data_IF_344756091485
#
_entry.id   IF_344756091485
#
_cell.length_a   1.000
_cell.length_b   1.000
_cell.length_c   1.000
_cell.angle_alpha   90.00
_cell.angle_beta   90.00
_cell.angle_gamma   90.00
#
_symmetry.space_group_name_H-M   'P 1'
#
loop_
_entity.id
_entity.type
_entity.pdbx_description
1 polymer ?
#
# COMPACT_ATOMS: atom_id res chain seq x y z
N UNK A 1 0.28 39.76 -40.31
CA UNK A 1 0.77 38.61 -39.31
C UNK A 1 0.96 38.48 -37.94
N UNK A 2 0.68 38.04 -37.03
CA UNK A 2 1.16 38.03 -36.08
C UNK A 2 0.42 36.74 -35.21
N UNK A 3 0.51 35.41 -35.41
CA UNK A 3 0.17 34.50 -34.68
C UNK A 3 1.44 34.17 -33.48
N UNK A 4 1.30 34.53 -32.11
CA UNK A 4 2.10 34.40 -31.43
C UNK A 4 1.68 34.28 -29.58
N UNK A 5 0.57 35.78 -29.96
CA UNK A 5 0.19 35.27 -27.72
C UNK A 5 -0.59 34.79 -28.32
N UNK A 6 -1.47 34.06 -28.50
CA UNK A 6 -3.04 33.10 -28.11
C UNK A 6 -2.16 31.97 -28.01
N UNK A 7 -1.53 31.26 -28.57
CA UNK A 7 -0.67 29.85 -28.61
C UNK A 7 0.09 29.76 -27.25
N UNK A 8 1.22 30.83 -27.16
CA UNK A 8 1.64 30.73 -25.83
C UNK A 8 0.86 30.59 -24.48
N UNK A 9 -0.44 31.13 -24.48
CA UNK A 9 -1.80 31.36 -23.52
C UNK A 9 -1.58 29.70 -22.93
N UNK A 10 -2.31 28.66 -23.82
CA UNK A 10 -2.62 27.98 -23.98
C UNK A 10 -1.92 27.55 -23.48
N UNK A 11 -0.47 26.96 -24.24
CA UNK A 11 0.57 25.95 -23.61
C UNK A 11 1.30 26.09 -22.41
N UNK A 12 0.81 27.80 -21.62
CA UNK A 12 1.01 27.78 -20.53
C UNK A 12 0.17 27.11 -19.54
N UNK A 13 -1.18 27.21 -19.94
CA UNK A 13 -2.46 26.99 -19.15
C UNK A 13 -2.58 25.43 -18.96
N UNK A 14 -1.92 24.69 -20.18
CA UNK A 14 -1.95 23.43 -20.21
C UNK A 14 -0.38 22.69 -19.25
N UNK A 15 0.72 23.37 -19.31
CA UNK A 15 1.43 22.75 -18.36
C UNK A 15 1.04 23.24 -16.75
N UNK A 16 0.03 23.97 -16.20
CA UNK A 16 -0.83 23.99 -15.24
C UNK A 16 -1.73 22.59 -15.10
N UNK A 17 -1.76 22.04 -16.17
CA UNK A 17 -2.96 20.90 -16.37
C UNK A 17 -2.44 19.46 -16.17
N UNK A 18 -1.04 19.32 -16.14
CA UNK A 18 -0.44 18.82 -16.08
C UNK A 18 0.63 18.08 -15.40
N UNK A 19 -0.03 18.86 -14.07
CA UNK A 19 0.70 18.99 -12.50
C UNK A 19 -0.34 18.12 -11.81
N UNK A 20 -1.02 17.27 -12.77
CA UNK A 20 -1.98 16.02 -12.16
C UNK A 20 -1.53 14.93 -11.70
N UNK A 21 -1.22 14.40 -10.27
CA UNK A 21 -0.66 13.50 -10.20
C UNK A 21 0.12 12.68 -10.53
N UNK A 22 1.69 13.37 -9.65
CA UNK A 22 3.06 12.74 -9.69
C UNK A 22 2.66 11.32 -8.90
N UNK A 23 2.27 10.29 -9.25
CA UNK A 23 2.65 8.62 -8.98
C UNK A 23 3.67 8.38 -8.44
N UNK A 24 4.73 8.05 -7.22
CA UNK A 24 5.39 7.48 -6.84
C UNK A 24 5.22 5.92 -6.31
N UNK A 25 6.24 5.28 -6.34
CA UNK A 25 6.70 4.09 -5.80
C UNK A 25 6.23 3.70 -4.39
N UNK A 26 5.34 3.07 -3.74
CA UNK A 26 4.74 3.08 -2.70
C UNK A 26 5.10 2.17 -1.94
N UNK A 27 5.28 0.86 -3.16
CA UNK A 27 5.70 -0.84 -2.52
C UNK A 27 5.76 -1.73 -3.67
N UNK A 28 5.94 -2.80 -2.93
CA UNK A 28 5.86 -3.97 -4.24
C UNK A 28 5.44 -5.21 -3.60
N UNK A 29 4.93 -5.89 -4.16
CA UNK A 29 4.00 -7.07 -4.26
C UNK A 29 4.52 -8.25 -5.42
N UNK A 30 4.83 -9.72 -4.56
CA UNK A 30 4.33 -10.76 -5.57
C UNK A 30 3.35 -11.26 -5.46
N UNK A 31 2.81 -11.44 -6.82
CA UNK A 31 1.47 -12.49 -7.19
C UNK A 31 1.57 -13.51 -8.04
N UNK A 32 0.67 -14.10 -7.96
CA UNK A 32 0.18 -15.18 -9.43
C UNK A 32 0.36 -14.59 -10.55
N UNK A 33 0.79 -15.46 -11.72
CA UNK A 33 0.27 -15.25 -13.33
C UNK A 33 -0.89 -14.61 -13.22
N UNK A 34 -1.83 -15.12 -12.61
CA UNK A 34 -3.10 -14.62 -13.12
C UNK A 34 -3.58 -13.66 -12.28
N UNK A 35 -2.88 -12.95 -10.95
CA UNK A 35 -3.67 -11.84 -10.79
C UNK A 35 -2.64 -10.61 -11.17
N UNK A 36 -1.49 -10.89 -11.52
CA UNK A 36 -0.45 -9.93 -12.45
C UNK A 36 -1.04 -9.56 -13.80
N UNK A 37 -1.94 -10.66 -14.73
CA UNK A 37 -2.99 -10.61 -15.63
C UNK A 37 -3.75 -9.33 -15.49
N UNK A 38 -4.48 -9.71 -14.50
CA UNK A 38 -5.47 -8.77 -14.17
C UNK A 38 -5.00 -7.40 -14.20
N UNK A 39 -4.48 -7.36 -13.15
CA UNK A 39 -3.54 -5.75 -12.72
C UNK A 39 -2.62 -5.04 -13.99
N UNK A 40 -2.12 -5.42 -14.99
CA UNK A 40 -1.48 -5.34 -16.19
C UNK A 40 -2.65 -4.79 -16.93
N UNK A 41 -3.63 -5.52 -17.02
CA UNK A 41 -4.87 -5.28 -17.76
C UNK A 41 -5.85 -4.00 -17.53
N UNK A 42 -6.02 -3.89 -15.79
CA UNK A 42 -6.68 -2.78 -15.26
C UNK A 42 -5.82 -1.43 -15.37
N UNK A 43 -4.44 -1.90 -14.69
CA UNK A 43 -3.51 -0.89 -14.47
C UNK A 43 -3.84 -0.34 -12.98
N UNK A 44 -4.48 -1.36 -12.36
CA UNK A 44 -4.77 -0.99 -10.85
C UNK A 44 -4.73 -2.20 -9.98
N UNK A 45 -4.79 -1.91 -8.66
CA UNK A 45 -5.08 -2.72 -7.97
C UNK A 45 -6.06 -3.29 -7.66
N UNK A 46 -6.68 -4.64 -7.64
CA UNK A 46 -8.19 -5.25 -6.62
C UNK A 46 -8.03 -6.06 -5.77
N UNK A 47 -8.91 -6.18 -4.78
CA UNK A 47 -9.17 -7.15 -3.70
C UNK A 47 -10.78 -7.74 -3.60
N UNK A 48 -10.94 -8.78 -3.82
CA UNK A 48 -12.38 -9.84 -3.91
C UNK A 48 -12.07 -9.53 -2.04
N UNK A 49 -13.53 -9.18 -1.64
CA UNK A 49 -13.46 -8.89 -0.58
C UNK A 49 -13.98 -10.28 0.29
N UNK A 50 -14.84 -11.47 -0.47
CA UNK A 50 -14.82 -12.35 -0.22
C UNK A 50 -13.74 -13.63 0.09
N UNK A 51 -12.82 -13.19 -0.13
CA UNK A 51 -11.08 -13.71 0.47
C UNK A 51 -11.14 -13.24 1.67
N UNK A 52 -11.69 -11.57 2.79
CA UNK A 52 -10.88 -11.45 3.69
C UNK A 52 -12.22 -11.95 4.53
N UNK A 53 -13.38 -12.38 3.86
CA UNK A 53 -14.78 -12.69 4.50
C UNK A 53 -14.90 -14.33 5.23
N UNK A 54 -13.89 -15.27 3.60
CA UNK A 54 -14.15 -16.96 3.85
C UNK A 54 -12.60 -16.92 4.41
N UNK A 55 -11.52 -16.54 4.92
CA UNK A 55 -10.33 -16.62 5.82
C UNK A 55 -11.11 -17.53 6.62
N UNK A 56 -10.24 -18.66 7.37
CA UNK A 56 -10.45 -19.64 8.41
C UNK A 56 -9.32 -18.71 9.60
N UNK A 57 -8.77 -18.31 8.81
CA UNK A 57 -7.20 -17.47 9.44
C UNK A 57 -7.36 -15.86 9.38
N UNK A 58 -6.54 -15.23 10.99
CA UNK A 58 -6.80 -13.57 10.88
C UNK A 58 -5.66 -13.43 10.56
N UNK A 59 -5.62 -12.32 9.58
CA UNK A 59 -3.98 -11.98 9.02
C UNK A 59 -3.91 -10.85 9.73
N UNK A 60 -2.19 -11.11 9.82
CA UNK A 60 -1.35 -10.43 10.95
C UNK A 60 -1.85 -9.06 11.50
N UNK A 61 -1.87 -8.06 10.26
CA UNK A 61 -2.75 -6.42 10.61
C UNK A 61 -3.90 -6.10 9.93
N UNK A 62 -4.67 -7.50 9.69
CA UNK A 62 -6.00 -7.01 9.22
C UNK A 62 -6.21 -6.96 7.88
N UNK A 63 -7.70 -6.98 7.37
CA UNK A 63 -7.73 -7.52 5.80
C UNK A 63 -7.44 -6.14 4.46
N UNK A 64 -6.73 -6.97 3.84
CA UNK A 64 -6.15 -6.08 2.92
C UNK A 64 -5.20 -6.50 1.74
N UNK A 65 -4.82 -5.85 0.98
CA UNK A 65 -3.56 -5.79 0.25
C UNK A 65 -1.94 -5.96 1.16
N UNK A 66 -1.34 -7.12 0.84
CA UNK A 66 0.17 -6.95 1.72
C UNK A 66 0.95 -7.31 0.86
N UNK A 67 1.84 -5.91 1.22
CA UNK A 67 3.04 -5.69 0.26
C UNK A 67 4.80 -5.55 1.22
N UNK A 68 5.85 -4.95 0.30
CA UNK A 68 7.00 -4.81 1.07
C UNK A 68 7.57 -3.83 0.25
N UNK A 69 8.64 -3.10 1.28
CA UNK A 69 9.45 -2.12 0.73
C UNK A 69 10.61 -2.43 -0.11
N UNK A 70 11.06 -3.92 -0.41
CA UNK A 70 11.95 -4.17 -1.40
C UNK A 70 11.24 -4.57 -2.69
N UNK A 71 12.00 -4.50 -3.84
CA UNK A 71 12.00 -5.44 -5.34
C UNK A 71 11.91 -7.12 -4.93
N UNK A 72 11.32 -7.30 -5.28
CA UNK A 72 11.15 -9.07 -4.79
C UNK A 72 11.46 -9.07 -3.45
N UNK A 73 10.52 -8.48 -2.77
CA UNK A 73 11.04 -8.24 -0.89
C UNK A 73 10.64 -10.05 -0.54
N UNK A 74 9.64 -10.79 -1.22
CA UNK A 74 8.84 -11.62 -0.69
C UNK A 74 9.71 -13.15 -1.04
N UNK A 75 9.98 -14.11 0.07
CA UNK A 75 10.73 -15.59 -0.97
C UNK A 75 9.60 -15.88 -1.43
N UNK A 76 9.71 -16.45 -2.74
CA UNK A 76 8.93 -17.22 -4.10
C UNK A 76 9.38 -18.37 -3.59
N UNK A 77 8.03 -19.09 -4.17
CA UNK A 77 7.77 -20.60 -5.13
C UNK A 77 7.36 -20.54 -6.49
N UNK A 78 7.99 -21.30 -7.52
CA UNK A 78 7.03 -21.64 -8.46
C UNK A 78 7.31 -20.25 -9.27
N UNK A 79 6.40 -20.10 -10.46
CA UNK A 79 6.28 -19.37 -10.90
C UNK A 79 5.48 -18.21 -10.93
N UNK A 80 5.77 -16.83 -10.18
CA UNK A 80 5.89 -15.67 -9.89
C UNK A 80 5.66 -14.40 -10.33
N UNK A 81 4.88 -13.43 -10.51
CA UNK A 81 5.44 -12.42 -11.24
C UNK A 81 5.26 -11.13 -9.74
N UNK A 82 5.86 -10.10 -9.92
CA UNK A 82 6.49 -8.93 -9.53
C UNK A 82 6.39 -7.77 -9.84
N UNK A 83 5.11 -7.38 -8.72
CA UNK A 83 4.53 -5.74 -9.29
C UNK A 83 5.40 -4.62 -8.31
N UNK A 84 5.38 -3.36 -9.08
CA UNK A 84 5.12 -2.29 -8.63
C UNK A 84 4.11 -1.32 -8.17
N UNK A 85 3.89 -1.26 -7.04
CA UNK A 85 2.58 -0.67 -6.77
C UNK A 85 2.94 1.19 -6.28
N UNK A 86 2.06 2.27 -7.09
CA UNK A 86 2.20 3.23 -7.25
C UNK A 86 1.06 3.80 -6.61
N UNK A 87 0.91 5.38 -6.31
CA UNK A 87 0.08 6.17 -5.54
C UNK A 87 0.32 7.44 -6.32
N UNK A 88 -0.81 8.29 -5.92
CA UNK A 88 -0.54 9.70 -6.33
C UNK A 88 0.32 9.95 -4.62
N UNK A 89 0.61 10.73 -5.02
CA UNK A 89 2.09 11.37 -4.18
C UNK A 89 1.12 12.48 -3.17
N UNK A 90 0.24 13.62 -3.65
CA UNK A 90 -0.58 13.86 -2.35
C UNK A 90 -1.42 13.30 -1.56
N UNK A 91 -1.85 12.37 -1.90
CA UNK A 91 -3.16 11.32 -1.55
C UNK A 91 -2.64 10.58 -0.83
N UNK A 92 -1.32 10.31 -1.07
CA UNK A 92 -0.33 9.04 -0.08
C UNK A 92 -0.38 9.85 1.05
N UNK A 93 0.49 11.14 1.22
CA UNK A 93 1.31 11.83 2.13
C UNK A 93 -0.12 12.28 2.78
N UNK A 94 -1.36 12.28 2.88
CA UNK A 94 -2.34 12.99 3.26
C UNK A 94 -3.01 11.82 4.10
N UNK A 95 -2.99 10.66 3.75
CA UNK A 95 -3.99 9.44 4.01
C UNK A 95 -2.63 8.87 5.39
N UNK A 96 -3.89 8.66 6.77
CA UNK A 96 -3.64 8.02 7.94
C UNK A 96 -2.55 6.87 7.62
N UNK A 97 -1.54 6.85 8.28
CA UNK A 97 -0.82 5.58 8.76
C UNK A 97 0.37 5.50 9.83
N UNK A 98 -0.08 3.99 10.51
CA UNK A 98 -0.47 3.38 11.72
C UNK A 98 0.74 2.08 11.98
N UNK A 99 1.45 2.22 12.58
CA UNK A 99 2.68 0.83 13.21
C UNK A 99 1.11 0.30 14.17
N UNK A 100 0.95 -1.35 13.44
CA UNK A 100 0.86 -2.03 14.56
C UNK A 100 1.52 -2.77 15.55
N UNK A 101 1.87 -2.49 16.64
CA UNK A 101 2.94 -3.69 17.11
C UNK A 101 2.16 -5.07 17.06
N UNK A 102 3.17 -6.19 17.64
CA UNK A 102 2.70 -7.42 17.54
C UNK A 102 1.93 -7.20 19.15
N UNK A 103 2.25 -6.43 20.50
CA UNK A 103 1.07 -6.59 21.54
C UNK A 103 1.32 -4.61 21.76
N UNK A 104 0.33 -4.59 22.59
CA UNK A 104 -0.19 -3.36 23.19
C UNK A 104 -0.47 -3.20 24.32
N UNK A 105 -0.53 -2.44 25.29
CA UNK A 105 -0.89 -2.13 26.39
C UNK A 105 -2.25 -1.30 26.29
N UNK A 106 -3.10 -2.28 26.48
CA UNK A 106 -4.51 -1.92 26.30
C UNK A 106 -4.98 -0.56 27.65
N UNK A 107 -5.66 0.89 27.09
CA UNK A 107 -5.99 1.88 28.12
C UNK A 107 -6.76 1.33 28.52
N UNK A 108 -7.85 0.57 28.34
CA UNK A 108 -8.97 0.11 28.75
C UNK A 108 -9.40 -0.59 29.93
N UNK A 109 -7.82 -1.69 29.97
CA UNK A 109 -7.82 -3.15 30.51
C UNK A 109 -7.07 -2.66 31.26
N UNK A 110 -5.78 -2.43 30.68
CA UNK A 110 -4.39 -1.91 31.36
C UNK A 110 -3.38 -2.78 31.28
N UNK A 111 -4.01 -4.27 30.78
CA UNK A 111 -3.44 -5.31 30.21
C UNK A 111 -2.69 -5.42 28.76
N UNK A 112 -1.52 -5.79 29.13
CA UNK A 112 -1.01 -6.58 27.82
C UNK A 112 -1.49 -7.28 26.77
N UNK A 113 -2.12 -6.79 25.35
CA UNK A 113 -2.83 -7.38 24.53
C UNK A 113 -2.13 -7.98 23.02
N UNK A 114 -1.86 -9.31 22.54
CA UNK A 114 -1.65 -9.21 21.01
C UNK A 114 -2.58 -8.41 20.34
N UNK A 115 -1.88 -7.75 19.08
CA UNK A 115 -2.71 -7.65 18.07
C UNK A 115 -2.42 -7.53 16.72
N UNK A 116 -1.73 -8.64 16.91
CA UNK A 116 -1.36 -9.58 15.38
C UNK A 116 -2.09 -11.15 15.51
N UNK A 117 -2.82 -10.81 14.19
CA UNK A 117 -3.56 -12.41 13.67
C UNK A 117 -4.88 -12.40 14.89
N UNK A 118 -5.36 -11.70 15.42
CA UNK A 118 -6.48 -11.29 15.95
C UNK A 118 -7.85 -10.82 15.04
N UNK A 119 -8.85 -10.56 15.19
CA UNK A 119 -10.02 -10.05 14.77
C UNK A 119 -9.98 -8.84 13.91
N UNK A 120 -10.32 -8.54 12.64
CA UNK A 120 -10.28 -6.82 12.56
C UNK A 120 -10.61 -5.78 13.50
N UNK A 121 -11.71 -5.91 14.28
CA UNK A 121 -12.22 -4.99 15.19
C UNK A 121 -11.43 -4.66 16.15
N UNK A 122 -10.44 -5.48 16.62
CA UNK A 122 -9.58 -5.47 17.95
C UNK A 122 -8.35 -4.73 17.13
N UNK A 123 -7.72 -5.01 16.06
CA UNK A 123 -7.29 -4.06 15.10
C UNK A 123 -7.65 -2.48 15.40
N UNK A 124 -8.88 -2.32 14.67
CA UNK A 124 -9.40 -0.91 14.35
C UNK A 124 -9.33 -0.37 15.83
N UNK A 125 -9.56 -1.08 17.10
CA UNK A 125 -10.01 -0.23 17.91
C UNK A 125 -8.48 0.21 18.36
N UNK A 126 -7.51 -0.82 18.58
CA UNK A 126 -6.38 -0.16 18.69
C UNK A 126 -6.21 1.40 17.63
N UNK A 127 -6.18 1.02 16.83
CA UNK A 127 -5.94 1.99 15.68
C UNK A 127 -6.90 3.93 15.26
N UNK A 128 -8.04 3.63 16.09
CA UNK A 128 -8.81 4.23 16.51
C UNK A 128 -8.30 5.43 17.33
N UNK A 129 -7.08 5.06 18.80
CA UNK A 129 -6.77 5.34 19.52
C UNK A 129 -5.49 6.50 18.79
N UNK A 130 -5.03 6.52 17.49
CA UNK A 130 -4.01 6.79 16.86
C UNK A 130 -4.59 8.14 15.91
N UNK A 131 -5.77 7.47 14.90
CA UNK A 131 -6.17 8.26 14.34
C UNK A 131 -7.63 8.60 14.18
N UNK A 132 -8.07 9.24 12.74
CA UNK A 132 -9.85 9.27 13.07
C UNK A 132 -10.42 8.43 12.35
N UNK A 133 -9.71 7.87 10.98
CA UNK A 133 -10.27 6.67 10.26
C UNK A 133 -9.35 5.73 10.29
N UNK A 134 -9.88 4.88 11.16
CA UNK A 134 -9.10 3.48 11.35
C UNK A 134 -9.39 2.42 10.42
N UNK A 135 -10.14 2.90 9.43
CA UNK A 135 -10.51 1.64 8.33
C UNK A 135 -10.08 1.84 7.02
N UNK A 136 -9.48 3.15 6.84
CA UNK A 136 -8.82 4.00 5.46
C UNK A 136 -7.43 3.68 6.14
N UNK A 137 -6.78 3.40 7.10
CA UNK A 137 -5.13 3.35 7.57
C UNK A 137 -4.61 2.79 7.19
N UNK A 138 -3.57 3.16 6.01
CA UNK A 138 -2.27 1.80 5.83
C UNK A 138 -2.07 1.62 7.13
N UNK A 139 -1.97 0.63 7.25
CA UNK A 139 -0.89 -0.14 8.33
C UNK A 139 0.19 -0.73 7.95
N UNK A 140 1.54 -0.44 9.19
CA UNK A 140 2.85 -1.44 8.83
C UNK A 140 2.89 -1.91 9.91
N UNK A 141 4.14 -2.95 9.80
CA UNK A 141 4.47 -3.86 10.47
C UNK A 141 5.83 -4.55 10.60
N UNK A 142 6.41 -5.15 11.34
CA UNK A 142 7.33 -6.29 11.02
C UNK A 142 6.73 -7.35 10.86
N UNK A 143 7.35 -8.40 9.60
CA UNK A 143 6.25 -9.57 9.28
C UNK A 143 6.79 -10.85 10.19
N UNK A 144 5.64 -11.17 10.69
CA UNK A 144 5.87 -12.61 12.12
C UNK A 144 6.58 -13.69 11.17
N UNK A 145 7.46 -13.81 12.22
CA UNK A 145 8.73 -14.86 11.73
C UNK A 145 9.65 -14.63 10.80
N UNK A 146 9.38 -13.10 10.71
CA UNK A 146 10.96 -12.16 10.31
C UNK A 146 11.12 -10.55 10.55
N UNK A 147 11.30 -10.67 11.93
CA UNK A 147 11.39 -9.50 12.37
C UNK A 147 11.56 -8.01 11.59
N UNK A 148 13.51 -8.96 10.81
CA UNK A 148 14.21 -7.86 9.74
C UNK A 148 13.39 -7.14 8.62
N UNK A 149 12.23 -7.64 8.23
CA UNK A 149 11.48 -7.08 7.17
C UNK A 149 9.94 -6.77 7.60
N UNK A 150 9.80 -5.36 6.71
CA UNK A 150 8.60 -4.63 7.51
C UNK A 150 7.61 -5.60 5.55
N UNK A 151 6.08 -5.13 6.29
CA UNK A 151 5.20 -4.90 5.61
C UNK A 151 4.22 -3.85 5.71
N UNK A 152 3.38 -3.77 4.64
CA UNK A 152 2.53 -2.91 4.55
C UNK A 152 0.78 -3.41 4.01
N UNK A 153 -0.30 -2.90 4.62
CA UNK A 153 -1.09 -3.50 4.49
C UNK A 153 -1.95 -2.36 3.90
N UNK A 154 -2.60 -2.23 2.75
CA UNK A 154 -3.85 -1.37 1.87
C UNK A 154 -5.04 -2.14 2.51
N UNK A 155 -5.74 -0.97 2.69
CA UNK A 155 -6.65 -1.58 3.13
C UNK A 155 -7.65 -2.36 1.63
N UNK A 156 -8.73 -3.42 2.12
CA UNK A 156 -9.36 -3.79 0.88
C UNK A 156 -10.22 -2.56 -0.24
N UNK A 157 -10.89 -1.73 1.26
CA UNK A 157 -11.66 -0.52 0.61
C UNK A 157 -10.96 0.30 0.09
N UNK A 158 -10.02 0.77 1.03
CA UNK A 158 -9.21 1.74 0.18
C UNK A 158 -8.54 1.25 -1.53
N UNK A 159 -8.40 -0.24 -1.62
CA UNK A 159 -7.66 -0.48 -2.82
C UNK A 159 -9.07 -0.49 -3.83
N UNK A 160 -9.96 -0.69 -3.16
CA UNK A 160 -11.15 -0.85 -4.48
C UNK A 160 -11.78 0.37 -4.73
N UNK A 161 -12.21 1.23 -3.95
CA UNK A 161 -12.74 3.13 -4.31
C UNK A 161 -11.30 3.15 -5.16
N UNK A 162 -10.51 2.71 -4.99
CA UNK A 162 -9.08 3.94 -5.61
C UNK A 162 -8.84 4.82 -4.83
N UNK A 163 -9.01 5.21 -3.71
CA UNK A 163 -8.73 6.22 -2.39
C UNK A 163 -7.52 7.20 -2.76
N UNK A 164 -6.18 6.43 -3.14
CA UNK A 164 -4.90 6.81 -3.59
C UNK A 164 -4.69 6.94 -5.04
N UNK A 165 -5.04 6.73 -5.93
CA UNK A 165 -5.29 7.28 -7.40
C UNK A 165 -3.90 5.92 -7.64
N UNK A 166 -4.41 4.15 -6.92
CA UNK A 166 -3.36 3.71 -7.45
C UNK A 166 -3.12 2.70 -8.98
N UNK A 167 -1.78 2.73 -9.05
CA UNK A 167 -1.35 2.21 -10.34
C UNK A 167 -0.77 0.87 -10.16
N UNK A 168 -0.53 0.51 -10.81
CA UNK A 168 0.21 -1.49 -10.68
C UNK A 168 0.68 -1.86 -11.75
N UNK A 169 1.98 -2.15 -12.07
CA UNK A 169 2.33 -2.73 -13.40
C UNK A 169 3.06 -4.10 -12.66
N UNK A 170 3.04 -5.42 -13.34
CA UNK A 170 3.63 -6.44 -12.79
C UNK A 170 4.11 -7.19 -14.05
N UNK A 171 5.51 -7.14 -13.59
CA UNK A 171 6.60 -8.34 -14.52
C UNK A 171 6.85 -9.97 -13.99
N UNK A 172 7.08 -10.68 -15.37
CA UNK A 172 7.44 -11.44 -15.22
C UNK A 172 8.49 -12.16 -14.34
N UNK A 173 9.66 -11.53 -14.19
CA UNK A 173 10.67 -11.46 -13.72
C UNK A 173 11.21 -10.51 -12.82
N UNK A 174 11.76 -10.96 -12.04
CA UNK A 174 13.07 -9.38 -11.13
C UNK A 174 13.98 -8.61 -11.78
N UNK A 175 14.05 -9.09 -12.63
CA UNK A 175 14.99 -8.03 -13.34
C UNK A 175 14.12 -7.41 -13.68
N UNK A 176 13.20 -7.33 -14.64
CA UNK A 176 11.91 -6.40 -15.62
C UNK A 176 11.70 -5.21 -14.48
N UNK A 177 11.54 -6.02 -12.90
CA UNK A 177 10.66 -5.26 -11.95
C UNK A 177 12.18 -4.41 -11.48
N UNK A 178 13.22 -4.90 -11.29
CA UNK A 178 14.27 -3.80 -10.94
C UNK A 178 14.66 -2.80 -12.16
N UNK A 179 14.70 -3.02 -13.30
CA UNK A 179 14.70 -2.20 -14.60
C UNK A 179 13.65 -1.38 -14.67
N UNK A 180 12.34 -1.33 -14.01
CA UNK A 180 11.48 -0.30 -13.57
C UNK A 180 11.36 0.27 -12.73
N UNK A 181 11.99 -0.47 -11.59
CA UNK A 181 12.06 0.49 -10.25
C UNK A 181 12.87 -0.41 -9.28
N UNK A 182 14.29 -0.28 -8.47
CA UNK A 182 15.30 -0.73 -7.95
C UNK A 182 15.37 -0.15 -6.25
N UNK A 183 14.57 0.77 -6.64
CA UNK A 183 14.55 1.28 -4.69
C UNK A 183 14.27 0.36 -3.88
N UNK A 184 14.77 0.73 -2.62
CA UNK A 184 13.89 0.04 -1.26
C UNK A 184 13.88 1.68 -0.75
N UNK A 185 12.06 1.34 -0.61
CA UNK A 185 11.72 2.70 -0.37
C UNK A 185 11.45 2.43 1.32
N UNK A 186 11.95 3.67 2.25
CA UNK A 186 12.33 3.69 3.37
C UNK A 186 10.84 4.34 4.03
N UNK A 187 9.92 3.51 4.44
CA UNK A 187 9.17 3.41 5.29
C UNK A 187 8.97 3.94 6.66
N UNK A 188 10.31 4.20 6.75
CA UNK A 188 10.36 4.50 8.49
C UNK A 188 10.85 6.18 8.38
N UNK A 189 11.05 6.14 7.08
CA UNK A 189 11.16 8.24 6.12
C UNK A 189 9.97 8.73 6.30
N UNK A 190 8.89 8.03 6.28
CA UNK A 190 7.17 8.64 6.18
C UNK A 190 6.69 9.03 8.19
N UNK A 191 5.80 10.04 7.99
CA UNK A 191 5.24 10.50 9.10
C UNK A 191 3.66 8.81 9.14
N UNK A 192 4.26 8.33 10.49
CA UNK A 192 3.50 7.19 10.32
C UNK A 192 3.12 6.76 12.30
N UNK A 193 1.88 7.33 13.03
CA UNK A 193 1.58 7.11 14.04
C UNK A 193 1.85 5.79 14.89
N UNK A 194 2.38 5.67 15.98
CA UNK A 194 2.58 4.36 16.76
C UNK A 194 3.98 4.40 16.67
N UNK A 195 5.02 2.85 16.77
CA UNK A 195 6.28 2.66 17.21
C UNK A 195 5.80 1.07 16.40
N UNK A 196 6.99 1.08 15.07
CA UNK A 196 7.24 -0.35 14.60
C UNK A 196 7.83 -1.32 15.71
#
# INVERSE_FOLDING_TARGET
>A
MSPSKSICAILLAMSFLFHGAQGIVIAYRTVSPAEAAIINQSNTLYRDPSIDDDSPYYPQIGNGIYTVQEPAGWRTRGSQWYCAIEADSDKFDAVDKVWVPEYWDDPETGEEESLWSVAESEILRYIDTLVSNSEDALRFSRISGNESKLQMLLPTDVVNNNDLGFSAICFDSERQLRGYSNEVIDWRAWQIEGSP
#
